data_IF_834672822003
#
_entry.id   IF_834672822003
#
_cell.length_a   1.000
_cell.length_b   1.000
_cell.length_c   1.000
_cell.angle_alpha   90.00
_cell.angle_beta   90.00
_cell.angle_gamma   90.00
#
_symmetry.space_group_name_H-M   'P 1'
#
loop_
_entity.id
_entity.type
_entity.pdbx_description
1 polymer ?
#
# COMPACT_ATOMS: atom_id res chain seq x y z
N UNK A 1 1.63 3.01 21.89
CA UNK A 1 2.10 3.74 20.86
C UNK A 1 1.20 3.68 19.42
N UNK A 2 1.44 4.50 18.81
CA UNK A 2 0.05 4.69 17.31
C UNK A 2 0.38 3.62 16.62
N UNK A 3 -0.54 2.66 16.30
CA UNK A 3 -0.53 0.99 14.97
C UNK A 3 -1.39 1.62 14.07
N UNK A 4 -0.49 1.53 12.36
CA UNK A 4 -1.53 1.53 11.56
C UNK A 4 -1.92 0.16 10.97
N UNK A 5 -2.99 -0.04 10.56
CA UNK A 5 -3.62 -1.27 9.82
C UNK A 5 -4.01 -1.26 8.74
N UNK A 6 -3.62 -1.84 7.35
CA UNK A 6 -4.21 -2.14 6.29
C UNK A 6 -5.41 -4.05 6.06
N UNK A 7 -6.66 -3.47 5.76
CA UNK A 7 -7.54 -4.83 6.30
C UNK A 7 -8.38 -4.69 4.79
N UNK A 8 -8.75 -6.39 4.33
CA UNK A 8 -9.39 -6.30 3.00
C UNK A 8 -10.04 -7.52 3.89
N UNK A 9 -11.61 -6.83 3.96
CA UNK A 9 -12.28 -8.10 4.82
C UNK A 9 -11.76 -8.13 6.16
N UNK A 10 -11.54 -9.33 6.63
CA UNK A 10 -11.16 -10.01 7.39
C UNK A 10 -9.30 -10.37 7.38
N UNK A 11 -8.88 -9.81 6.33
CA UNK A 11 -7.65 -10.19 5.86
C UNK A 11 -6.88 -9.22 6.15
N UNK A 12 -5.90 -8.86 7.04
CA UNK A 12 -4.79 -7.93 7.02
C UNK A 12 -3.46 -8.15 6.30
N UNK A 13 -3.96 -7.26 5.36
CA UNK A 13 -2.68 -7.32 5.01
C UNK A 13 -1.62 -6.40 4.97
N UNK A 14 -1.38 -5.25 5.98
CA UNK A 14 -0.70 -4.55 6.62
C UNK A 14 -0.34 -4.15 7.69
N UNK A 15 0.72 -4.06 8.98
CA UNK A 15 0.22 -3.82 9.93
C UNK A 15 1.89 -3.05 10.37
N UNK A 16 1.95 -1.56 11.06
CA UNK A 16 3.45 -1.19 11.10
C UNK A 16 2.60 -0.37 12.48
N UNK A 17 4.08 -0.45 13.34
CA UNK A 17 4.25 0.36 14.80
C UNK A 17 5.03 1.91 14.14
N UNK A 18 5.64 2.07 12.91
CA UNK A 18 6.30 2.88 12.29
C UNK A 18 5.79 2.85 10.79
N UNK A 19 5.36 4.19 10.21
CA UNK A 19 5.03 4.48 9.29
C UNK A 19 4.84 5.97 8.66
N UNK A 20 4.69 6.02 7.55
CA UNK A 20 5.02 7.49 6.87
C UNK A 20 3.64 8.14 6.29
N UNK A 21 3.09 9.63 6.39
CA UNK A 21 2.27 10.05 6.53
C UNK A 21 2.44 11.18 5.45
N UNK A 22 1.40 11.28 3.87
CA UNK A 22 1.69 11.99 3.25
C UNK A 22 0.22 12.45 2.56
N UNK A 23 -0.38 13.46 2.39
CA UNK A 23 -1.63 14.16 1.92
C UNK A 23 -2.83 12.90 2.53
N UNK A 24 -2.53 12.41 3.91
CA UNK A 24 -3.67 11.99 4.78
C UNK A 24 -3.49 10.23 4.36
N UNK A 25 -2.52 10.27 3.16
CA UNK A 25 -2.52 8.74 3.01
C UNK A 25 -1.51 8.09 4.21
N UNK A 26 -1.54 6.92 4.07
CA UNK A 26 -0.61 5.78 5.53
C UNK A 26 0.17 5.04 4.36
N UNK A 27 1.63 5.41 4.42
CA UNK A 27 2.71 4.57 3.67
C UNK A 27 3.34 3.39 4.56
N UNK A 28 3.68 2.70 4.58
CA UNK A 28 3.37 1.06 4.98
C UNK A 28 5.12 0.74 4.97
N UNK A 29 6.06 0.42 4.85
CA UNK A 29 7.28 -0.03 4.96
C UNK A 29 7.40 -1.02 4.09
N UNK A 30 7.74 -1.96 2.96
CA UNK A 30 7.58 -2.53 2.26
C UNK A 30 7.30 -4.28 3.26
N UNK A 31 8.31 -4.06 3.84
CA UNK A 31 8.51 -5.12 5.24
C UNK A 31 7.49 -5.68 5.71
N UNK A 32 6.62 -4.16 6.10
CA UNK A 32 5.20 -4.76 6.83
C UNK A 32 4.29 -5.30 6.38
N UNK A 33 4.26 -5.67 5.18
CA UNK A 33 3.40 -6.03 4.27
C UNK A 33 3.35 -7.96 4.59
N UNK A 34 1.87 -8.50 5.07
CA UNK A 34 1.75 -9.42 5.44
C UNK A 34 1.74 -10.64 4.08
N UNK A 35 2.02 -10.89 3.11
CA UNK A 35 1.67 -11.47 1.91
C UNK A 35 2.89 -12.65 2.47
N UNK A 36 3.64 -13.14 2.87
CA UNK A 36 4.44 -14.32 3.65
C UNK A 36 3.49 -15.23 4.21
N UNK A 37 2.07 -15.07 5.26
CA UNK A 37 1.01 -16.05 5.26
C UNK A 37 0.50 -16.27 4.08
N UNK A 38 0.28 -15.88 2.81
CA UNK A 38 -0.25 -16.48 1.58
C UNK A 38 -1.74 -16.87 1.52
N UNK A 39 -2.09 -15.25 2.17
CA UNK A 39 -3.21 -14.80 2.31
C UNK A 39 -3.74 -13.92 1.18
N UNK A 40 -2.80 -13.09 0.47
CA UNK A 40 -2.69 -12.09 -0.76
C UNK A 40 -1.76 -12.36 -1.66
N UNK A 41 -2.04 -11.91 -2.56
CA UNK A 41 -0.94 -11.41 -3.65
C UNK A 41 -1.04 -10.25 -3.99
N UNK A 42 0.40 -9.59 -4.30
CA UNK A 42 0.47 -8.30 -4.94
C UNK A 42 0.84 -8.56 -6.28
N UNK A 43 0.20 -8.10 -7.31
CA UNK A 43 0.46 -8.63 -8.78
C UNK A 43 0.50 -6.82 -9.71
N UNK A 44 1.70 -6.88 -9.63
CA UNK A 44 2.22 -5.86 -10.23
C UNK A 44 1.31 -5.16 -11.44
N UNK A 45 0.72 -3.90 -11.46
CA UNK A 45 -0.13 -3.65 -12.48
C UNK A 45 0.30 -2.23 -13.54
N UNK A 46 -0.02 -2.39 -14.73
CA UNK A 46 0.85 -1.54 -15.74
C UNK A 46 0.38 -0.11 -15.63
N UNK A 47 -0.33 0.27 -14.69
CA UNK A 47 -1.00 1.43 -14.31
C UNK A 47 0.05 2.06 -13.75
N UNK A 48 0.15 3.11 -14.01
CA UNK A 48 1.11 4.26 -13.82
C UNK A 48 0.85 6.24 -13.39
N UNK A 49 0.53 6.41 -12.54
CA UNK A 49 0.83 8.20 -13.00
C UNK A 49 1.17 9.20 -11.88
N UNK A 50 1.79 10.33 -12.97
CA UNK A 50 2.61 11.10 -12.56
C UNK A 50 2.40 11.93 -11.92
N UNK A 51 3.07 12.61 -10.41
CA UNK A 51 2.91 13.75 -9.84
C UNK A 51 4.54 14.30 -9.90
N UNK A 52 4.42 16.11 -9.51
CA UNK A 52 5.01 16.78 -10.76
C UNK A 52 6.19 17.05 -8.86
N UNK A 53 5.33 16.14 -7.65
CA UNK A 53 6.34 16.46 -6.76
C UNK A 53 7.09 15.19 -6.20
N UNK A 54 6.09 14.17 -6.30
CA UNK A 54 6.88 12.60 -5.82
C UNK A 54 7.29 11.61 -6.97
N UNK A 55 6.73 12.45 -8.17
CA UNK A 55 7.42 11.37 -9.31
C UNK A 55 6.27 10.64 -9.58
N UNK A 56 6.80 9.17 -10.25
CA UNK A 56 6.09 8.48 -10.76
C UNK A 56 5.83 7.56 -10.05
N UNK A 57 4.62 7.01 -9.61
CA UNK A 57 3.41 6.41 -9.03
C UNK A 57 3.60 4.98 -9.81
N UNK A 58 3.71 3.68 -9.08
CA UNK A 58 3.24 2.21 -9.43
C UNK A 58 2.37 1.85 -9.29
N UNK A 59 1.29 0.82 -9.73
CA UNK A 59 0.38 0.30 -8.52
C UNK A 59 0.45 -1.04 -8.87
N UNK A 60 0.05 -2.26 -7.94
CA UNK A 60 -0.48 -3.51 -7.43
C UNK A 60 -1.68 -3.26 -7.69
N UNK A 61 -1.89 -4.57 -8.47
CA UNK A 61 -3.91 -5.25 -8.33
C UNK A 61 -3.11 -6.42 -6.75
N UNK A 62 -4.50 -6.57 -6.02
CA UNK A 62 -4.41 -7.23 -4.68
C UNK A 62 -5.32 -8.41 -4.89
N UNK A 63 -4.16 -9.27 -5.04
CA UNK A 63 -5.13 -10.71 -5.32
C UNK A 63 -5.61 -11.79 -3.83
N UNK A 64 -7.23 -11.78 -3.17
CA UNK A 64 -7.29 -12.07 -2.37
C UNK A 64 -7.59 -13.48 -2.02
N UNK A 65 -6.63 -14.51 -1.82
CA UNK A 65 -6.42 -15.80 -1.88
C UNK A 65 -8.08 -16.51 -0.96
N UNK A 66 -8.43 -16.18 -0.12
CA UNK A 66 -9.57 -16.63 0.38
C UNK A 66 -10.77 -16.22 -0.56
N UNK A 67 -11.06 -15.20 -0.70
CA UNK A 67 -12.03 -14.97 -1.65
C UNK A 67 -12.11 -15.17 -3.27
N UNK A 68 -10.70 -15.69 -3.61
CA UNK A 68 -10.40 -15.18 -4.97
C UNK A 68 -10.15 -14.41 -5.84
N UNK A 69 -10.86 -13.35 -5.14
CA UNK A 69 -11.25 -11.79 -5.93
C UNK A 69 -9.82 -11.25 -5.83
N UNK A 70 -9.82 -10.45 -7.01
CA UNK A 70 -8.86 -8.95 -7.56
C UNK A 70 -9.23 -7.70 -7.26
N UNK A 71 -8.42 -7.14 -6.66
CA UNK A 71 -8.63 -5.63 -6.65
C UNK A 71 -7.76 -5.11 -7.17
N UNK A 72 -8.02 -4.33 -8.39
CA UNK A 72 -7.67 -3.64 -9.62
C UNK A 72 -6.67 -2.40 -8.87
N UNK A 73 -5.89 -2.07 -9.35
CA UNK A 73 -5.36 -0.80 -8.53
C UNK A 73 -5.42 -0.72 -7.10
N UNK A 74 -5.52 -1.24 -6.43
CA UNK A 74 -5.80 -0.84 -4.77
C UNK A 74 -4.55 -0.86 -4.10
N UNK A 75 -3.21 -0.83 -4.41
CA UNK A 75 -2.08 -0.29 -3.91
C UNK A 75 -1.45 0.55 -4.75
N UNK A 76 -0.31 1.30 -4.14
CA UNK A 76 0.37 2.08 -4.90
C UNK A 76 1.50 2.31 -4.32
N UNK A 77 2.79 2.71 -5.31
CA UNK A 77 4.06 3.13 -4.28
C UNK A 77 4.97 3.73 -5.23
N UNK A 78 6.07 4.48 -4.88
CA UNK A 78 7.01 5.02 -5.60
C UNK A 78 8.39 4.67 -5.80
N UNK A 79 8.68 3.86 -6.11
CA UNK A 79 9.96 3.13 -6.22
C UNK A 79 11.25 4.38 -5.98
N UNK A 80 11.20 5.12 -7.07
CA UNK A 80 12.30 6.31 -7.15
C UNK A 80 11.76 7.71 -6.89
N UNK A 81 10.87 7.95 -5.87
CA UNK A 81 10.13 9.33 -5.87
C UNK A 81 11.34 10.75 -5.53
N UNK A 82 10.76 11.57 -5.69
CA UNK A 82 11.79 13.20 -5.78
C UNK A 82 12.33 12.90 -4.54
N UNK A 83 12.63 14.01 -4.08
CA UNK A 83 13.83 14.22 -3.03
C UNK A 83 12.87 15.12 -2.03
N UNK A 84 11.91 15.33 -2.34
CA UNK A 84 10.81 16.09 -1.45
C UNK A 84 9.94 15.12 -0.65
N UNK A 85 9.83 13.72 -1.30
CA UNK A 85 8.80 12.31 -0.90
C UNK A 85 9.60 11.08 -0.84
N UNK A 86 11.32 11.55 -0.50
CA UNK A 86 11.97 10.00 -0.65
C UNK A 86 11.52 9.38 1.00
N UNK A 87 11.26 10.17 1.94
CA UNK A 87 10.72 9.50 3.01
C UNK A 87 9.69 7.94 2.70
N UNK A 88 8.91 8.34 1.59
CA UNK A 88 8.01 6.97 1.58
C UNK A 88 8.33 6.33 -0.20
N UNK A 89 9.53 6.67 -0.32
CA UNK A 89 10.48 5.70 -1.28
C UNK A 89 10.23 4.38 -1.22
N UNK A 90 9.61 3.61 -1.77
CA UNK A 90 9.49 1.68 -1.69
C UNK A 90 8.66 1.47 -0.67
N UNK A 91 7.47 2.66 -0.15
CA UNK A 91 6.52 2.23 0.95
C UNK A 91 5.26 1.94 -0.15
N UNK A 92 4.29 1.13 0.60
CA UNK A 92 3.14 1.17 0.02
C UNK A 92 2.32 1.53 0.45
N UNK A 93 0.55 2.47 0.16
CA UNK A 93 -0.43 2.85 0.10
C UNK A 93 -1.75 2.12 -0.34
N UNK A 94 -2.57 2.14 0.10
CA UNK A 94 -4.03 1.88 -0.07
C UNK A 94 -5.09 2.48 -0.55
N UNK A 95 -5.47 2.40 -1.32
CA UNK A 95 -6.48 2.99 -1.61
C UNK A 95 -7.96 3.00 -1.35
N UNK A 96 -8.51 4.30 0.07
CA UNK A 96 -9.41 4.08 1.08
C UNK A 96 -10.40 3.99 -0.36
N UNK A 97 -11.53 2.72 0.43
CA UNK A 97 -12.37 2.42 -0.19
C UNK A 97 -12.23 1.03 -0.65
N UNK A 98 -11.23 0.82 -1.10
CA UNK A 98 -10.88 -1.05 -1.71
C UNK A 98 -10.23 -1.62 -0.44
N UNK A 99 -9.56 -0.64 0.32
CA UNK A 99 -8.75 -1.12 1.40
C UNK A 99 -8.99 -0.64 2.53
N UNK A 100 -9.61 -1.14 3.76
CA UNK A 100 -9.68 -0.38 5.10
C UNK A 100 -8.39 -0.31 5.87
N UNK A 101 -7.97 1.34 5.87
CA UNK A 101 -6.78 1.48 6.44
C UNK A 101 -7.32 2.54 7.82
N UNK A 102 -6.63 2.04 8.76
CA UNK A 102 -7.14 2.27 10.13
C UNK A 102 -5.33 2.78 10.88
N UNK A 103 -5.75 4.06 11.55
CA UNK A 103 -4.41 3.87 12.32
C UNK A 103 -5.06 4.36 13.94
N UNK A 104 -4.23 3.40 15.05
CA UNK A 104 -5.33 3.80 16.39
C UNK A 104 -3.89 4.23 17.53
#
# INVERSE_FOLDING_TARGET
>A
MPHATAKIGDTIIAEADKWESVEGNVYFPRSSLKNSAGTFDLIQSDASTFCPWKGTASYYDIAVKETGTIISDAAWYYAEPYEAAKNIGGHVAFYKGKVDVAVE
#
